data_IF_005335477441
#
_entry.id   IF_005335477441
#
_cell.length_a   1.000
_cell.length_b   1.000
_cell.length_c   1.000
_cell.angle_alpha   90.00
_cell.angle_beta   90.00
_cell.angle_gamma   90.00
#
_symmetry.space_group_name_H-M   'P 1'
#
loop_
_entity.id
_entity.type
_entity.pdbx_description
1 polymer ?
#
# COMPACT_ATOMS: atom_id res chain seq x y z
N UNK A 1 -17.00 10.14 5.35
CA UNK A 1 -15.15 10.17 5.53
C UNK A 1 -15.10 9.98 4.21
N UNK A 2 -14.11 10.95 3.71
CA UNK A 2 -13.37 10.79 2.23
C UNK A 2 -12.41 9.96 2.34
N UNK A 3 -12.29 8.59 1.60
CA UNK A 3 -10.64 7.74 1.50
C UNK A 3 -9.67 8.91 1.69
N UNK A 4 -8.67 8.29 1.87
CA UNK A 4 -7.41 8.78 2.05
C UNK A 4 -6.60 9.23 0.77
N UNK A 5 -6.29 9.51 -0.50
CA UNK A 5 -5.90 9.65 -1.70
C UNK A 5 -4.29 10.25 -1.87
N UNK A 6 -3.64 9.48 -2.64
CA UNK A 6 -2.27 10.33 -2.90
C UNK A 6 -2.16 10.21 -4.74
N UNK A 7 -1.25 10.87 -5.33
CA UNK A 7 -1.09 10.98 -6.32
C UNK A 7 -2.12 11.64 -7.97
N UNK A 8 -2.56 12.63 -7.10
CA UNK A 8 -3.53 13.58 -8.00
C UNK A 8 -2.55 14.25 -9.06
N UNK A 9 -2.85 14.32 -10.10
CA UNK A 9 -1.93 14.82 -11.06
C UNK A 9 -1.51 16.80 -10.49
N UNK A 10 -0.48 16.88 -10.32
CA UNK A 10 0.14 18.13 -10.10
C UNK A 10 0.59 17.80 -8.32
N UNK A 11 0.35 17.08 -7.37
CA UNK A 11 0.27 16.59 -6.40
C UNK A 11 1.70 16.61 -5.68
N UNK A 12 2.03 17.71 -5.21
CA UNK A 12 3.40 17.42 -4.29
C UNK A 12 3.63 16.21 -3.80
N UNK A 13 5.29 15.59 -3.79
CA UNK A 13 5.52 14.46 -3.15
C UNK A 13 5.69 14.34 -1.62
N UNK A 14 5.46 15.55 -0.78
CA UNK A 14 5.48 16.16 0.69
C UNK A 14 4.00 16.07 0.93
N UNK A 15 3.01 16.44 -0.07
CA UNK A 15 1.58 16.33 0.71
C UNK A 15 1.27 14.47 0.09
N UNK A 16 1.97 14.03 -0.23
CA UNK A 16 1.65 12.51 -0.77
C UNK A 16 2.07 11.93 0.66
N UNK A 17 3.78 12.00 1.36
CA UNK A 17 4.39 11.28 2.35
C UNK A 17 3.44 11.50 3.60
N UNK A 18 2.54 13.27 3.57
CA UNK A 18 2.24 13.80 4.39
C UNK A 18 0.82 12.67 5.06
N UNK A 19 0.03 12.40 3.63
CA UNK A 19 -1.00 11.55 3.46
C UNK A 19 -0.86 10.19 4.35
N UNK A 20 0.22 9.79 3.82
CA UNK A 20 0.86 8.24 3.95
C UNK A 20 1.41 8.04 6.16
N UNK A 21 2.04 9.38 6.26
CA UNK A 21 2.51 9.78 7.85
C UNK A 21 1.06 9.42 8.35
N UNK A 22 0.10 10.07 8.26
CA UNK A 22 -1.28 10.37 8.91
C UNK A 22 -2.09 9.34 8.76
N UNK A 23 -1.85 8.09 7.48
CA UNK A 23 -2.72 6.71 7.67
C UNK A 23 -1.94 6.17 8.51
N UNK A 24 -0.41 6.11 8.36
CA UNK A 24 0.16 5.17 9.48
C UNK A 24 -0.30 5.52 11.10
N UNK A 25 -0.31 6.53 11.27
CA UNK A 25 -0.69 7.15 12.75
C UNK A 25 -2.15 6.66 13.00
N UNK A 26 -2.99 6.73 11.91
CA UNK A 26 -4.73 6.43 12.17
C UNK A 26 -4.28 4.98 12.54
N UNK A 27 -4.03 3.71 11.65
CA UNK A 27 -3.58 2.41 11.73
C UNK A 27 -3.22 2.08 13.24
N UNK A 28 -2.02 2.78 13.74
CA UNK A 28 -1.31 2.59 15.03
C UNK A 28 -2.29 2.62 16.15
N UNK A 29 -3.32 3.71 15.90
CA UNK A 29 -3.73 4.39 17.37
C UNK A 29 -5.36 3.45 17.16
N UNK A 30 -5.62 2.95 16.18
CA UNK A 30 -7.01 2.54 16.05
C UNK A 30 -6.54 1.08 14.77
N UNK A 31 -6.29 -0.11 15.99
CA UNK A 31 -5.47 -1.01 15.00
C UNK A 31 -7.34 -1.67 14.27
N UNK A 32 -7.12 -2.65 13.23
CA UNK A 32 -8.17 -2.71 12.40
C UNK A 32 -9.36 -1.86 11.97
N UNK A 33 -8.67 -0.46 11.87
CA UNK A 33 -9.52 0.74 10.97
C UNK A 33 -9.22 0.33 9.66
N UNK A 34 -9.90 0.60 8.90
CA UNK A 34 -9.54 0.97 7.03
C UNK A 34 -9.07 2.32 7.21
N UNK A 35 -7.84 2.57 7.64
CA UNK A 35 -6.61 3.11 7.09
C UNK A 35 -5.89 3.71 5.56
N UNK A 36 -6.34 2.70 4.72
CA UNK A 36 -5.26 2.12 3.74
C UNK A 36 -5.70 3.80 2.76
N UNK A 37 -4.50 3.88 2.14
CA UNK A 37 -4.46 5.37 1.25
C UNK A 37 -4.47 4.50 -0.25
N UNK A 38 -5.19 5.06 -1.15
CA UNK A 38 -5.82 4.42 -2.73
C UNK A 38 -4.88 5.37 -3.52
N UNK A 39 -4.23 5.16 -4.02
CA UNK A 39 -3.89 6.00 -5.37
C UNK A 39 -5.10 6.04 -6.38
N UNK A 40 -4.62 7.84 -7.07
CA UNK A 40 -5.92 8.17 -7.77
C UNK A 40 -6.23 8.22 -8.64
N UNK A 41 -6.98 7.47 -9.31
CA UNK A 41 -7.39 6.68 -10.44
C UNK A 41 -8.35 7.69 -10.99
N UNK A 42 -8.10 8.01 -12.40
CA UNK A 42 -9.41 8.72 -12.77
C UNK A 42 -9.90 7.92 -13.88
N UNK A 43 -11.18 8.37 -13.36
CA UNK A 43 -12.32 7.48 -13.83
C UNK A 43 -13.30 8.27 -15.02
N UNK A 44 -13.20 7.63 -16.11
CA UNK A 44 -13.56 7.78 -17.55
C UNK A 44 -15.25 7.99 -16.77
N UNK A 45 -15.73 9.54 -17.77
CA UNK A 45 -16.82 10.02 -17.51
C UNK A 45 -16.91 11.21 -16.57
N UNK A 46 -15.90 11.17 -15.78
CA UNK A 46 -15.94 11.80 -13.88
C UNK A 46 -15.18 13.37 -14.63
N UNK A 47 -15.60 14.02 -13.80
CA UNK A 47 -14.60 15.66 -14.13
C UNK A 47 -13.19 15.41 -13.47
N UNK A 48 -12.41 14.69 -12.79
CA UNK A 48 -11.21 14.15 -12.24
C UNK A 48 -10.83 13.75 -13.87
N UNK A 49 -11.09 13.00 -14.46
CA UNK A 49 -10.57 12.51 -15.45
C UNK A 49 -10.02 13.45 -16.72
N UNK A 50 -11.40 14.44 -17.30
CA UNK A 50 -11.10 15.37 -18.06
C UNK A 50 -9.73 16.06 -17.29
N UNK A 51 -10.01 16.81 -16.22
CA UNK A 51 -8.81 17.59 -15.72
C UNK A 51 -7.41 16.59 -15.42
N UNK A 52 -7.20 15.26 -15.13
CA UNK A 52 -6.06 14.82 -15.46
C UNK A 52 -5.40 14.64 -16.81
N UNK A 53 -6.53 14.64 -17.91
CA UNK A 53 -6.13 14.62 -19.20
C UNK A 53 -5.30 15.37 -19.43
N UNK A 54 -6.02 17.00 -18.95
CA UNK A 54 -5.94 18.57 -19.14
C UNK A 54 -4.69 18.62 -18.52
N UNK A 55 -4.11 17.81 -17.73
CA UNK A 55 -2.59 18.54 -16.75
C UNK A 55 -1.64 16.90 -17.62
N UNK A 56 -1.67 15.97 -18.30
CA UNK A 56 -1.07 15.42 -19.31
C UNK A 56 -0.75 13.87 -18.82
N UNK A 57 -1.86 13.86 -17.81
CA UNK A 57 -2.57 11.79 -17.66
C UNK A 57 -2.38 11.34 -19.02
N UNK A 58 -1.92 10.00 -18.88
CA UNK A 58 -2.29 8.88 -20.16
C UNK A 58 -3.24 8.16 -19.79
N UNK A 59 -4.54 8.36 -20.22
CA UNK A 59 -5.29 6.93 -19.85
C UNK A 59 -4.85 5.86 -20.76
N UNK A 60 -5.57 4.75 -19.50
CA UNK A 60 -5.30 3.34 -20.40
C UNK A 60 -6.10 3.02 -21.47
N UNK A 61 -5.12 2.45 -22.21
CA UNK A 61 -5.75 2.38 -24.19
C UNK A 61 -6.58 1.11 -24.24
N UNK A 62 -6.52 -0.36 -23.29
CA UNK A 62 -7.32 -1.51 -23.04
C UNK A 62 -7.93 -1.71 -21.63
N UNK A 63 -8.85 -2.40 -21.96
CA UNK A 63 -9.87 -2.78 -20.73
C UNK A 63 -8.98 -3.92 -19.96
N UNK A 64 -7.69 -4.19 -20.51
CA UNK A 64 -6.83 -5.46 -19.62
C UNK A 64 -5.86 -3.95 -18.63
N UNK A 65 -5.43 -3.35 -19.30
CA UNK A 65 -4.92 -2.13 -18.62
C UNK A 65 -5.38 -1.28 -17.09
N UNK A 66 -6.76 -0.99 -17.91
CA UNK A 66 -7.86 -0.29 -16.89
C UNK A 66 -8.05 -1.51 -15.82
N UNK A 67 -8.21 -3.08 -15.98
CA UNK A 67 -8.38 -3.84 -14.98
C UNK A 67 -7.07 -3.58 -14.05
N UNK A 68 -5.51 -4.04 -14.53
CA UNK A 68 -4.54 -2.90 -13.77
C UNK A 68 -4.80 -2.73 -12.97
N UNK A 69 -5.40 -0.79 -13.21
CA UNK A 69 -5.24 0.13 -12.25
C UNK A 69 -6.57 -0.33 -11.42
N UNK A 70 -7.37 -1.06 -11.33
CA UNK A 70 -8.90 -1.10 -10.47
C UNK A 70 -8.09 -2.43 -9.85
N UNK A 71 -7.22 -3.19 -9.81
CA UNK A 71 -6.66 -4.70 -9.52
C UNK A 71 -6.04 -4.34 -7.93
N UNK A 72 -6.67 -4.59 -6.87
CA UNK A 72 -6.83 -4.41 -5.51
C UNK A 72 -5.42 -4.31 -4.71
N UNK A 73 -5.23 -3.26 -4.01
CA UNK A 73 -4.07 -2.54 -3.10
C UNK A 73 -2.99 -2.36 -3.54
N UNK A 74 -2.13 -2.94 -4.36
CA UNK A 74 -1.13 -3.54 -4.77
C UNK A 74 -0.52 -3.07 -6.39
N UNK A 75 -1.31 -2.65 -7.19
CA UNK A 75 -1.11 -2.11 -8.57
C UNK A 75 -1.78 -0.53 -8.71
N UNK A 76 -0.90 0.22 -8.73
CA UNK A 76 -1.29 1.44 -9.29
C UNK A 76 -0.41 2.22 -10.30
N UNK A 77 -0.59 0.96 -11.38
CA UNK A 77 -0.41 1.23 -12.93
C UNK A 77 -0.88 2.51 -13.57
N UNK A 78 -0.37 3.01 -14.13
CA UNK A 78 -1.03 4.64 -14.44
C UNK A 78 -0.97 5.66 -13.35
N UNK A 79 -0.84 5.56 -12.45
CA UNK A 79 -0.73 6.30 -11.36
C UNK A 79 0.24 6.99 -11.31
N UNK A 80 0.80 8.19 -11.93
CA UNK A 80 1.96 8.38 -11.92
C UNK A 80 3.12 8.94 -10.08
N UNK A 81 3.01 7.92 -9.65
CA UNK A 81 3.66 8.14 -8.42
C UNK A 81 5.36 8.32 -8.74
N UNK A 82 5.88 9.33 -8.10
CA UNK A 82 7.14 8.98 -8.27
C UNK A 82 7.63 7.80 -7.13
N UNK A 83 8.75 7.39 -7.59
CA UNK A 83 9.51 6.23 -6.83
C UNK A 83 9.59 5.72 -5.12
N UNK A 84 9.85 7.10 -4.95
CA UNK A 84 9.96 6.81 -3.45
C UNK A 84 8.49 6.84 -2.50
N UNK A 85 7.36 7.58 -3.11
CA UNK A 85 6.53 7.52 -2.38
C UNK A 85 5.47 6.09 -3.02
N UNK A 86 5.16 5.22 -4.54
CA UNK A 86 5.13 4.42 -4.35
C UNK A 86 5.73 2.89 -3.42
N UNK A 87 7.10 3.33 -3.21
CA UNK A 87 7.92 2.23 -2.51
C UNK A 87 7.46 2.58 -0.87
N UNK A 88 7.19 3.46 -0.29
CA UNK A 88 6.77 3.82 1.05
C UNK A 88 4.76 3.57 1.28
N UNK A 89 4.80 4.00 -0.24
CA UNK A 89 2.90 3.93 0.00
C UNK A 89 2.70 2.15 0.43
N UNK A 90 3.49 1.46 -0.80
CA UNK A 90 3.62 -0.27 -0.86
C UNK A 90 3.83 -0.58 0.68
N UNK A 91 4.96 -0.27 1.50
CA UNK A 91 5.66 -0.66 2.32
C UNK A 91 4.66 -0.86 3.48
N UNK A 92 4.23 1.24 3.76
CA UNK A 92 3.01 1.12 4.68
C UNK A 92 1.69 0.24 4.48
N UNK A 93 1.67 -0.07 3.41
CA UNK A 93 0.22 -0.66 3.33
C UNK A 93 0.70 -2.34 3.53
N UNK A 94 1.41 -2.91 3.66
CA UNK A 94 2.05 -4.44 3.91
C UNK A 94 2.54 -4.44 5.74
N UNK A 95 3.01 -3.02 6.00
CA UNK A 95 3.30 -3.00 7.53
C UNK A 95 1.62 -3.29 8.43
N UNK A 96 0.94 -2.41 7.75
CA UNK A 96 -0.36 -1.86 8.43
C UNK A 96 -1.06 -3.94 8.04
N UNK A 97 -0.81 -4.47 7.40
CA UNK A 97 -1.67 -5.53 6.90
C UNK A 97 -0.91 -6.69 8.36
N UNK A 98 0.14 -6.51 8.22
CA UNK A 98 0.99 -7.52 9.59
C UNK A 98 0.37 -6.62 10.60
N UNK A 99 0.60 -5.91 10.94
CA UNK A 99 -0.25 -5.09 12.26
C UNK A 99 -1.63 -5.77 12.56
N UNK A 100 -2.75 -5.29 11.90
CA UNK A 100 -3.82 -5.86 11.40
C UNK A 100 -4.04 -7.39 11.64
N UNK A 101 -2.80 -8.81 11.74
CA UNK A 101 -3.11 -9.40 12.04
C UNK A 101 -3.89 -10.18 10.21
N UNK A 102 -3.71 -9.56 9.61
CA UNK A 102 -4.29 -10.51 8.61
C UNK A 102 -3.86 -11.82 7.53
N UNK A 103 -2.73 -11.82 8.02
CA UNK A 103 -1.20 -12.96 7.36
C UNK A 103 -2.07 -13.79 8.61
N UNK A 104 -2.30 -15.19 8.32
CA UNK A 104 -2.66 -16.31 9.21
C UNK A 104 -1.38 -17.37 9.13
N UNK A 105 -0.26 -17.07 8.52
CA UNK A 105 0.65 -18.36 8.17
C UNK A 105 1.92 -17.88 9.41
N UNK A 106 2.14 -19.16 9.75
CA UNK A 106 3.06 -19.71 11.17
C UNK A 106 2.39 -19.47 12.42
N UNK A 107 3.32 -19.74 13.48
CA UNK A 107 3.01 -19.99 14.67
C UNK A 107 2.78 -18.59 15.35
N UNK A 108 1.73 -18.54 16.41
CA UNK A 108 0.99 -17.53 17.05
C UNK A 108 2.37 -16.53 17.00
N UNK A 109 3.01 -17.14 17.80
CA UNK A 109 4.40 -16.35 18.35
C UNK A 109 5.17 -16.00 17.27
N UNK A 110 5.37 -15.86 16.15
CA UNK A 110 5.88 -14.95 15.18
C UNK A 110 4.88 -14.69 14.65
N UNK A 111 3.51 -14.55 14.55
CA UNK A 111 2.62 -13.51 14.36
C UNK A 111 2.20 -12.80 15.08
N UNK A 112 2.76 -12.67 16.64
CA UNK A 112 2.70 -11.72 17.81
C UNK A 112 4.13 -10.56 17.98
N UNK A 113 5.33 -11.73 17.57
CA UNK A 113 6.71 -10.35 16.98
C UNK A 113 6.05 -9.76 15.84
N UNK A 114 6.25 -10.39 15.12
CA UNK A 114 5.84 -9.15 13.60
C UNK A 114 4.39 -8.22 13.77
N UNK A 115 3.44 -8.45 14.20
CA UNK A 115 2.91 -7.72 14.43
C UNK A 115 2.99 -6.46 15.36
N UNK A 116 3.98 -6.80 16.54
CA UNK A 116 4.68 -5.82 17.24
C UNK A 116 5.50 -5.27 16.58
N UNK A 117 6.39 -5.74 15.63
CA UNK A 117 7.58 -5.16 14.77
C UNK A 117 7.02 -3.80 13.90
N UNK A 118 5.29 -4.90 13.42
CA UNK A 118 4.71 -3.63 12.25
C UNK A 118 4.04 -2.39 13.13
N UNK A 119 3.79 -2.44 14.00
CA UNK A 119 3.29 -1.81 15.15
C UNK A 119 4.29 0.06 15.20
N UNK A 120 5.41 -0.52 16.02
CA UNK A 120 6.48 0.47 16.00
C UNK A 120 6.88 0.85 14.86
N UNK A 121 7.07 0.23 13.56
CA UNK A 121 7.42 0.75 12.29
C UNK A 121 5.94 2.36 12.05
N UNK A 122 4.64 1.43 12.04
CA UNK A 122 3.75 2.35 11.77
C UNK A 122 3.80 3.60 12.58
N UNK A 123 4.23 3.71 13.54
CA UNK A 123 4.29 4.81 14.72
C UNK A 123 5.55 5.57 14.49
N UNK A 124 6.69 4.91 13.95
CA UNK A 124 7.58 5.98 13.29
C UNK A 124 7.71 5.99 11.99
N UNK A 125 6.42 5.67 11.17
CA UNK A 125 7.08 5.80 10.09
C UNK A 125 8.13 5.71 9.33
N UNK A 126 8.54 4.55 9.93
CA UNK A 126 10.12 3.81 9.44
C UNK A 126 9.79 2.73 8.53
N UNK A 127 10.29 2.77 6.91
CA UNK A 127 9.96 1.73 5.92
C UNK A 127 11.02 1.71 5.26
N UNK A 128 12.15 1.70 5.16
CA UNK A 128 13.62 1.65 5.26
C UNK A 128 14.13 0.24 4.96
N UNK A 129 13.65 -0.75 6.09
CA UNK A 129 14.09 -2.06 6.05
C UNK A 129 12.98 -3.25 6.17
N UNK A 130 12.81 -4.00 5.14
CA UNK A 130 11.72 -4.92 5.39
C UNK A 130 11.88 -6.17 6.13
N UNK A 131 11.87 -5.66 7.15
CA UNK A 131 12.25 -6.13 8.49
C UNK A 131 11.37 -7.62 8.24
N UNK A 132 10.29 -7.56 8.56
CA UNK A 132 9.15 -8.57 8.31
C UNK A 132 9.25 -9.10 7.33
N UNK A 133 9.15 -8.44 6.00
CA UNK A 133 9.12 -9.54 4.83
C UNK A 133 10.34 -10.07 4.69
N UNK A 134 11.33 -9.88 5.15
CA UNK A 134 12.88 -10.77 5.19
C UNK A 134 12.52 -12.03 6.06
N UNK A 135 12.05 -11.80 7.26
CA UNK A 135 12.03 -12.50 8.25
C UNK A 135 10.63 -13.78 8.24
N UNK A 136 9.69 -13.27 7.05
CA UNK A 136 8.31 -14.12 7.15
C UNK A 136 9.13 -14.85 5.61
N UNK A 137 9.39 -14.71 5.19
CA UNK A 137 10.44 -15.23 3.53
C UNK A 137 11.43 -16.07 4.15
N UNK A 138 12.18 -16.01 5.26
CA UNK A 138 13.05 -16.94 5.69
C UNK A 138 12.01 -17.89 6.95
N UNK A 139 11.13 -17.58 7.06
CA UNK A 139 10.35 -18.81 7.74
C UNK A 139 9.51 -19.48 6.98
N UNK A 140 9.23 -19.16 5.72
CA UNK A 140 8.80 -19.79 4.62
C UNK A 140 9.32 -20.69 3.87
N UNK A 141 10.56 -20.04 3.53
CA UNK A 141 11.84 -21.17 3.26
C UNK A 141 12.31 -21.92 3.87
N UNK A 142 12.13 -22.02 5.38
CA UNK A 142 12.56 -23.36 6.54
C UNK A 142 11.64 -23.91 7.00
N UNK A 143 10.11 -23.33 6.77
CA UNK A 143 9.07 -24.45 7.03
C UNK A 143 8.68 -25.60 6.02
N UNK A 144 9.38 -24.70 4.86
CA UNK A 144 8.68 -25.69 3.57
C UNK A 144 7.41 -25.74 3.56
N UNK A 145 7.01 -24.55 4.14
CA UNK A 145 5.34 -24.33 3.66
C UNK A 145 5.43 -22.94 2.17
N UNK A 146 4.90 -24.54 0.95
CA UNK A 146 4.89 -23.40 -0.60
C UNK A 146 4.13 -22.09 -0.27
N UNK A 147 4.75 -20.96 -1.06
CA UNK A 147 3.34 -19.73 -0.93
C UNK A 147 2.46 -20.43 -1.45
N UNK A 148 1.02 -20.65 -1.61
CA UNK A 148 0.28 -20.60 -2.29
C UNK A 148 -0.15 -19.59 -3.56
N UNK A 149 0.36 -20.31 -4.78
CA UNK A 149 0.34 -19.50 -6.17
C UNK A 149 2.03 -19.30 -7.14
N UNK A 150 2.49 -20.52 -6.93
CA UNK A 150 3.68 -20.48 -7.73
C UNK A 150 3.38 -22.09 -8.11
N UNK A 151 2.60 -22.07 -9.19
CA UNK A 151 2.07 -22.85 -10.23
C UNK A 151 1.65 -22.31 -11.44
#
# INVERSE_FOLDING_TARGET
MRSAGIGFPGEEPESMAATLRQAARVKHRCPGSGSEVYPFRAIPGTGDYEHALALGWTAPGTFHEWGKCFEWKWHADHTPLPAAIHETWRRCTQTAAHYDRHVREGPRVLRDALAKIAGWRLRRNEYSLPVEQKLFDGYVRLSGQGTPGSG
#
